data_IF_530642448493
#
_entry.id   IF_530642448493
#
_cell.length_a   1.000
_cell.length_b   1.000
_cell.length_c   1.000
_cell.angle_alpha   90.00
_cell.angle_beta   90.00
_cell.angle_gamma   90.00
#
_symmetry.space_group_name_H-M   'P 1'
#
loop_
_entity.id
_entity.type
_entity.pdbx_description
1 polymer ?
#
# COMPACT_ATOMS: atom_id res chain seq x y z
N UNK A 1 -5.87 -8.10 16.57
CA UNK A 1 -4.42 -7.82 16.86
C UNK A 1 -3.52 -6.82 16.20
N UNK A 2 -3.97 -7.16 14.75
CA UNK A 2 -3.75 -6.41 13.74
C UNK A 2 -3.67 -4.46 14.11
N UNK A 3 -4.74 -4.15 14.16
CA UNK A 3 -4.92 -3.03 14.01
C UNK A 3 -4.16 -1.75 14.85
N UNK A 4 -3.97 -2.34 16.43
CA UNK A 4 -3.34 -1.58 17.08
C UNK A 4 -1.54 -1.41 17.27
N UNK A 5 -0.97 -2.14 16.00
CA UNK A 5 0.41 -2.27 15.40
C UNK A 5 0.82 -1.07 14.89
N UNK A 6 -0.25 -0.90 13.60
CA UNK A 6 -0.44 0.11 12.54
C UNK A 6 -0.81 1.31 12.92
N UNK A 7 -1.74 1.62 14.41
CA UNK A 7 -1.62 2.78 15.14
C UNK A 7 -0.52 3.45 15.90
N UNK A 8 0.23 2.52 16.51
CA UNK A 8 1.44 2.37 17.43
C UNK A 8 2.94 2.71 16.09
N UNK A 9 3.05 2.46 15.26
CA UNK A 9 3.59 2.60 14.25
C UNK A 9 3.99 4.25 13.88
N UNK A 10 2.38 4.32 13.48
CA UNK A 10 2.58 5.89 13.26
C UNK A 10 2.80 6.73 14.55
N UNK A 11 2.64 6.39 15.30
CA UNK A 11 2.74 7.30 16.45
C UNK A 11 4.32 7.92 16.74
N UNK A 12 4.82 6.60 16.48
CA UNK A 12 6.72 6.54 16.59
C UNK A 12 7.49 7.70 15.58
N UNK A 13 6.73 7.45 14.44
CA UNK A 13 7.40 7.50 13.18
C UNK A 13 7.43 9.30 13.15
N UNK A 14 6.68 10.55 13.48
CA UNK A 14 6.52 11.79 13.41
C UNK A 14 4.84 12.71 14.29
N UNK A 15 5.45 13.07 15.42
CA UNK A 15 4.24 13.49 16.04
C UNK A 15 3.94 14.86 15.82
N UNK A 16 4.62 15.45 14.90
CA UNK A 16 4.24 16.87 13.82
C UNK A 16 3.59 17.11 12.94
N UNK A 17 3.21 16.15 12.05
CA UNK A 17 2.68 15.97 10.63
C UNK A 17 1.42 15.23 10.92
N UNK A 18 0.05 15.66 10.87
CA UNK A 18 -1.07 15.10 10.15
C UNK A 18 -0.68 14.42 8.80
N UNK A 19 -0.25 12.79 9.29
CA UNK A 19 -0.21 12.06 7.81
C UNK A 19 -1.88 11.98 7.05
N UNK A 20 -1.94 12.76 6.15
CA UNK A 20 -2.96 12.66 4.97
C UNK A 20 -2.26 11.54 4.24
N UNK A 21 -2.02 10.11 4.76
CA UNK A 21 -1.95 9.01 4.54
C UNK A 21 -2.48 7.71 5.33
N UNK A 22 -3.86 7.60 5.66
CA UNK A 22 -4.69 6.72 5.82
C UNK A 22 -4.72 5.94 4.88
N UNK A 23 -5.13 6.51 3.92
CA UNK A 23 -5.23 5.85 2.56
C UNK A 23 -4.28 4.28 2.46
N UNK A 24 -2.66 4.83 2.50
CA UNK A 24 -1.58 3.93 2.21
C UNK A 24 -2.08 2.55 2.80
N UNK A 25 -2.54 3.31 4.05
CA UNK A 25 -2.70 1.56 4.81
C UNK A 25 -3.98 0.65 4.76
N UNK A 26 -4.82 1.45 4.24
CA UNK A 26 -6.27 0.98 3.47
C UNK A 26 -5.54 -0.29 2.16
N UNK A 27 -4.95 0.34 1.01
CA UNK A 27 -4.47 -0.50 0.42
C UNK A 27 -3.15 -1.32 0.94
N UNK A 28 -2.58 -1.03 2.08
CA UNK A 28 -1.73 -2.41 2.82
C UNK A 28 -2.77 -3.14 3.24
N UNK A 29 -3.96 -3.09 3.69
CA UNK A 29 -4.57 -4.08 4.45
C UNK A 29 -5.60 -5.02 3.29
N UNK A 30 -6.12 -4.00 2.18
CA UNK A 30 -6.63 -4.40 0.89
C UNK A 30 -5.91 -5.87 0.36
N UNK A 31 -3.95 -5.26 0.36
CA UNK A 31 -3.16 -6.22 -0.35
C UNK A 31 -3.17 -7.12 0.31
N UNK A 32 -2.99 -7.26 1.77
CA UNK A 32 -2.72 -8.05 2.80
C UNK A 32 -4.35 -9.07 2.65
N UNK A 33 -5.44 -8.40 2.40
CA UNK A 33 -6.59 -9.68 2.31
C UNK A 33 -6.38 -10.15 1.19
N UNK A 34 -5.47 -9.55 0.15
CA UNK A 34 -5.28 -10.07 -1.54
C UNK A 34 -4.38 -11.63 -0.97
N UNK A 35 -3.31 -11.26 -0.18
CA UNK A 35 -2.50 -12.13 0.08
C UNK A 35 -2.92 -13.29 0.52
N UNK A 36 -3.36 -13.06 1.50
CA UNK A 36 -4.73 -14.30 2.36
C UNK A 36 -5.33 -15.36 1.21
N UNK A 37 -5.59 -14.29 0.35
CA UNK A 37 -6.34 -14.95 -0.55
C UNK A 37 -5.42 -16.25 -1.57
N UNK A 38 -4.63 -15.68 -2.22
CA UNK A 38 -3.26 -16.25 -2.69
C UNK A 38 -2.74 -17.72 -1.92
N UNK A 39 -2.04 -17.43 -0.67
CA UNK A 39 -2.00 -18.41 -0.20
C UNK A 39 -2.81 -19.52 0.47
N UNK A 40 -4.50 -19.30 0.84
CA UNK A 40 -5.18 -20.46 1.27
C UNK A 40 -6.21 -20.63 -0.11
N UNK A 41 -5.58 -20.48 -1.12
CA UNK A 41 -7.03 -20.23 -1.94
C UNK A 41 -8.04 -21.83 -2.17
N UNK A 42 -7.01 -22.62 -2.22
CA UNK A 42 -7.74 -23.90 -1.97
C UNK A 42 -8.91 -24.31 -0.85
N UNK A 43 -8.34 -23.51 0.48
CA UNK A 43 -8.87 -23.84 1.89
C UNK A 43 -9.78 -22.89 1.94
N UNK A 44 -9.92 -21.54 1.51
CA UNK A 44 -10.97 -20.74 1.52
C UNK A 44 -12.09 -20.81 1.41
N UNK A 45 -13.36 -21.23 1.78
CA UNK A 45 -14.52 -20.93 1.02
C UNK A 45 -15.23 -19.55 0.81
N UNK A 46 -16.12 -19.40 -0.16
CA UNK A 46 -16.70 -17.76 -0.76
C UNK A 46 -14.81 -17.03 -1.19
N UNK A 47 -14.16 -17.40 -1.80
CA UNK A 47 -13.14 -16.76 -2.63
C UNK A 47 -13.22 -16.06 -3.33
N UNK A 48 -14.52 -16.55 -4.10
CA UNK A 48 -14.94 -15.81 -5.98
C UNK A 48 -15.28 -14.49 -5.30
N UNK A 49 -16.81 -14.32 -4.08
CA UNK A 49 -17.15 -13.45 -3.84
C UNK A 49 -15.97 -11.71 -3.29
N UNK A 50 -14.61 -12.89 -2.41
CA UNK A 50 -13.79 -12.11 -1.33
C UNK A 50 -13.13 -11.57 -2.79
N UNK A 51 -13.11 -11.99 -3.70
CA UNK A 51 -12.01 -11.78 -4.94
C UNK A 51 -13.35 -10.31 -5.94
N UNK A 52 -13.53 -10.98 -6.40
CA UNK A 52 -14.89 -9.47 -6.60
C UNK A 52 -14.77 -8.45 -5.38
N UNK A 53 -15.32 -8.60 -4.37
CA UNK A 53 -15.41 -7.20 -3.72
C UNK A 53 -13.86 -6.24 -3.65
N UNK A 54 -12.51 -7.58 -3.42
CA UNK A 54 -11.15 -6.53 -3.63
C UNK A 54 -10.95 -5.78 -5.31
N UNK A 55 -11.64 -6.47 -5.66
CA UNK A 55 -11.63 -6.36 -7.29
C UNK A 55 -12.01 -4.88 -8.36
N UNK A 56 -13.53 -5.10 -7.24
CA UNK A 56 -14.96 -3.77 -7.43
C UNK A 56 -14.37 -2.42 -6.64
N UNK A 57 -13.47 -2.51 -5.16
CA UNK A 57 -12.90 -1.72 -5.03
C UNK A 57 -12.10 -1.14 -5.51
N UNK A 58 -11.09 -1.60 -6.01
CA UNK A 58 -10.13 -1.15 -6.89
C UNK A 58 -9.54 -0.79 -7.80
N UNK A 59 -11.20 -0.74 -8.84
CA UNK A 59 -11.83 -0.73 -10.12
C UNK A 59 -12.51 0.76 -10.06
N UNK A 60 -13.46 1.03 -8.78
CA UNK A 60 -13.82 1.83 -8.31
C UNK A 60 -12.53 3.12 -8.08
N UNK A 61 -11.81 2.50 -7.24
CA UNK A 61 -10.68 3.75 -7.07
C UNK A 61 -9.83 4.26 -8.03
N UNK A 62 -9.31 3.46 -8.90
CA UNK A 62 -8.75 3.48 -10.28
C UNK A 62 -10.09 4.35 -11.29
N UNK A 63 -11.24 3.88 -11.15
CA UNK A 63 -12.02 4.72 -12.16
C UNK A 63 -11.85 6.20 -11.83
N UNK A 64 -12.20 6.09 -10.57
CA UNK A 64 -11.91 7.60 -10.27
C UNK A 64 -11.12 8.52 -10.00
N UNK A 65 -9.98 8.15 -10.14
CA UNK A 65 -8.68 8.51 -10.49
C UNK A 65 -8.40 8.99 -11.50
N UNK A 66 -8.76 8.04 -12.46
CA UNK A 66 -8.67 8.74 -14.01
C UNK A 66 -9.79 9.58 -14.67
N UNK A 67 -10.99 9.48 -13.92
CA UNK A 67 -12.54 10.70 -13.89
C UNK A 67 -11.86 11.96 -13.65
N UNK A 68 -11.01 12.12 -12.39
CA UNK A 68 -10.68 13.52 -11.94
C UNK A 68 -9.45 13.59 -12.45
N UNK A 69 -8.71 13.08 -12.92
CA UNK A 69 -7.70 12.93 -14.26
C UNK A 69 -7.80 13.89 -15.57
N UNK A 70 -8.79 12.82 -16.05
CA UNK A 70 -9.84 13.11 -17.57
C UNK A 70 -10.35 13.97 -17.73
N UNK A 71 -11.07 14.38 -16.46
CA UNK A 71 -12.63 14.94 -16.63
C UNK A 71 -12.57 16.55 -15.99
N UNK A 72 -11.98 16.44 -14.69
CA UNK A 72 -11.95 17.61 -13.87
C UNK A 72 -10.73 18.59 -13.35
N UNK A 73 -9.66 18.54 -13.91
CA UNK A 73 -8.58 19.17 -13.66
C UNK A 73 -8.23 19.53 -12.24
N UNK A 74 -9.14 18.93 -11.34
CA UNK A 74 -9.19 18.97 -10.40
C UNK A 74 -7.44 18.95 -9.81
N UNK A 75 -7.49 19.51 -8.78
CA UNK A 75 -6.12 19.08 -7.98
C UNK A 75 -6.20 17.64 -6.96
N UNK A 76 -4.98 16.80 -7.60
CA UNK A 76 -5.43 15.67 -6.74
C UNK A 76 -4.18 15.65 -6.04
N UNK A 77 -4.30 16.11 -4.67
CA UNK A 77 -3.41 16.00 -3.41
C UNK A 77 -3.11 14.71 -3.09
N UNK A 78 -3.54 14.05 -3.85
CA UNK A 78 -3.76 12.11 -3.83
C UNK A 78 -2.06 11.36 -3.69
N UNK A 79 -1.45 11.03 -3.01
CA UNK A 79 0.16 10.52 -3.91
C UNK A 79 0.17 8.92 -4.24
N UNK A 80 -0.55 8.93 -5.72
CA UNK A 80 -0.69 7.77 -5.63
C UNK A 80 0.73 6.46 -5.75
N UNK A 81 1.75 7.31 -5.51
CA UNK A 81 3.26 6.42 -4.65
C UNK A 81 2.97 6.02 -3.73
N UNK A 82 2.32 6.72 -2.73
CA UNK A 82 2.03 6.21 -1.30
C UNK A 82 1.35 4.82 -1.41
N UNK A 83 0.47 4.59 -2.40
CA UNK A 83 -0.90 3.64 -2.49
C UNK A 83 -0.27 2.56 -2.99
N UNK A 84 0.93 2.68 -4.40
CA UNK A 84 1.64 1.78 -4.22
C UNK A 84 2.20 1.24 -3.62
N UNK A 85 2.85 2.00 -2.91
CA UNK A 85 4.06 1.12 -1.83
C UNK A 85 2.90 0.70 -0.45
N UNK A 86 2.46 1.32 -0.64
CA UNK A 86 1.47 0.58 0.81
C UNK A 86 0.91 -0.66 0.12
N UNK A 87 0.52 -1.00 -1.03
CA UNK A 87 -0.15 -2.54 -1.33
C UNK A 87 1.02 -2.86 -1.91
N UNK A 88 1.89 -2.41 -2.40
CA UNK A 88 3.46 -3.54 -2.36
C UNK A 88 4.06 -4.12 -0.96
N UNK A 89 3.56 -3.21 -0.03
CA UNK A 89 3.93 -3.23 1.36
C UNK A 89 3.10 -4.33 1.68
N UNK A 90 1.68 -4.76 1.89
CA UNK A 90 0.77 -5.21 2.24
C UNK A 90 0.59 -5.89 1.71
N UNK A 91 0.77 -6.72 0.27
CA UNK A 91 0.86 -7.76 -0.36
C UNK A 91 2.28 -8.72 0.19
N UNK A 92 3.33 -7.93 0.51
CA UNK A 92 4.94 -9.13 0.62
C UNK A 92 4.48 -9.59 1.88
N UNK A 93 4.36 -8.55 3.12
CA UNK A 93 3.91 -8.22 4.43
C UNK A 93 3.07 -9.90 4.83
N UNK A 94 1.44 -9.32 3.48
CA UNK A 94 0.36 -10.13 4.17
C UNK A 94 1.37 -11.99 3.71
N UNK A 95 2.01 -11.52 2.64
CA UNK A 95 2.49 -13.43 2.53
C UNK A 95 3.49 -13.57 3.79
N UNK A 96 4.27 -12.72 4.33
CA UNK A 96 5.01 -13.39 5.64
C UNK A 96 4.42 -13.39 6.68
N UNK A 97 3.48 -13.04 6.69
CA UNK A 97 2.33 -12.89 8.35
C UNK A 97 1.15 -13.86 8.04
N UNK A 98 0.88 -13.87 7.20
CA UNK A 98 -0.67 -14.97 7.73
C UNK A 98 -0.75 -15.93 7.76
N UNK A 99 -1.33 -16.52 8.32
CA UNK A 99 -1.64 -18.15 8.45
C UNK A 99 -1.47 -18.28 7.20
N UNK A 100 -0.66 -19.66 7.02
CA UNK A 100 -0.85 -20.11 5.82
C UNK A 100 -1.36 -21.66 5.78
N UNK A 101 -3.10 -22.17 6.11
CA UNK A 101 -3.30 -23.07 6.42
C UNK A 101 -3.26 -24.63 6.05
N UNK A 102 -2.20 -24.95 4.73
CA UNK A 102 -1.20 -26.06 3.89
C UNK A 102 -0.50 -25.13 3.56
N UNK A 103 0.83 -25.18 4.01
CA UNK A 103 2.18 -25.02 3.68
C UNK A 103 2.60 -26.08 2.09
N UNK A 104 2.35 -25.43 1.16
CA UNK A 104 2.57 -26.34 -0.11
C UNK A 104 4.39 -25.42 -0.50
N UNK A 105 4.82 -26.38 -1.09
CA UNK A 105 6.62 -25.86 -1.90
C UNK A 105 6.43 -25.04 -2.08
N UNK A 106 5.73 -24.33 -3.49
CA UNK A 106 5.52 -22.95 -4.24
C UNK A 106 5.38 -22.16 -2.67
N UNK A 107 4.62 -22.29 -1.74
CA UNK A 107 4.27 -20.92 -1.23
C UNK A 107 5.61 -20.46 0.17
N UNK A 108 6.29 -21.73 0.35
CA UNK A 108 7.27 -21.38 0.81
C UNK A 108 8.33 -20.71 0.27
N UNK A 109 8.78 -21.04 -0.78
CA UNK A 109 9.49 -20.32 -2.07
C UNK A 109 8.59 -18.80 -2.28
N UNK A 110 7.25 -18.60 -2.46
CA UNK A 110 6.47 -17.29 -2.09
C UNK A 110 7.17 -16.46 -1.08
N UNK A 111 6.82 -17.25 0.21
CA UNK A 111 7.25 -16.26 1.53
C UNK A 111 8.61 -15.99 1.32
N UNK A 112 9.81 -16.59 1.29
CA UNK A 112 11.35 -15.99 1.38
C UNK A 112 11.61 -15.66 -0.10
N UNK A 113 11.32 -15.12 -1.04
CA UNK A 113 11.09 -14.43 -2.54
C UNK A 113 10.19 -12.97 -1.65
N UNK A 114 9.02 -13.32 -0.85
CA UNK A 114 8.72 -11.74 -0.36
C UNK A 114 9.41 -11.02 0.55
N UNK A 115 10.06 -11.63 1.71
CA UNK A 115 10.76 -11.58 2.75
C UNK A 115 12.08 -10.72 1.92
N UNK A 116 12.83 -11.75 1.25
CA UNK A 116 13.85 -11.09 0.75
C UNK A 116 13.32 -9.54 -0.41
N UNK A 117 12.36 -9.53 -0.94
CA UNK A 117 12.12 -8.26 -1.94
C UNK A 117 11.65 -7.07 -0.68
N UNK A 118 10.78 -7.72 0.36
CA UNK A 118 11.00 -6.21 1.54
C UNK A 118 12.06 -5.85 2.03
N UNK A 119 13.00 -6.54 2.53
CA UNK A 119 14.22 -6.47 2.92
C UNK A 119 14.64 -5.56 2.18
N UNK A 120 15.02 -5.74 0.61
CA UNK A 120 15.62 -5.38 -0.14
C UNK A 120 15.03 -3.94 -0.53
N UNK A 121 13.63 -4.03 -0.12
CA UNK A 121 12.96 -2.49 -0.82
C UNK A 121 13.07 -1.24 0.41
N UNK A 122 13.37 -1.71 1.60
CA UNK A 122 13.54 -1.14 3.21
C UNK A 122 14.80 -1.06 3.18
N UNK A 123 15.92 -1.35 2.62
CA UNK A 123 16.92 -1.13 2.72
C UNK A 123 17.19 0.16 2.02
N UNK A 124 17.18 0.03 0.42
CA UNK A 124 16.61 1.22 -0.40
C UNK A 124 15.97 2.33 0.04
N UNK A 125 14.71 1.88 0.82
CA UNK A 125 14.08 3.31 1.49
C UNK A 125 15.38 3.99 2.72
N UNK A 126 15.72 2.91 3.28
CA UNK A 126 16.66 3.66 4.07
C UNK A 126 17.89 4.54 3.88
N UNK A 127 18.36 4.21 2.66
CA UNK A 127 19.48 4.81 1.93
C UNK A 127 18.80 5.85 1.34
N UNK A 128 17.42 6.27 0.58
CA UNK A 128 16.96 6.98 -0.04
C UNK A 128 16.72 8.40 1.13
N UNK A 129 16.30 7.56 2.41
CA UNK A 129 15.92 8.60 3.30
C UNK A 129 17.37 9.69 4.08
N UNK A 130 18.90 8.52 4.09
CA UNK A 130 19.73 8.92 4.67
C UNK A 130 20.43 10.30 3.57
N UNK A 131 20.41 9.86 1.99
CA UNK A 131 21.00 10.28 0.83
C UNK A 131 20.46 11.56 0.57
N UNK A 132 18.70 11.63 0.75
CA UNK A 132 18.19 12.90 0.10
C UNK A 132 18.03 13.58 0.98
N UNK A 133 17.94 15.07 0.64
CA UNK A 133 17.78 16.17 1.49
C UNK A 133 16.32 16.34 1.21
N UNK A 134 15.98 17.02 2.91
CA UNK A 134 14.93 17.34 3.35
C UNK A 134 14.30 18.45 2.41
N UNK A 135 15.05 19.22 1.56
CA UNK A 135 14.61 20.50 1.03
C UNK A 135 14.94 20.44 -0.83
N UNK A 136 14.95 18.86 -1.34
CA UNK A 136 14.75 18.55 -2.58
C UNK A 136 13.40 18.40 -2.98
N UNK A 137 13.29 18.97 -4.30
CA UNK A 137 11.88 19.70 -5.00
C UNK A 137 11.16 18.36 -5.01
N UNK A 138 9.94 18.40 -5.01
CA UNK A 138 9.04 17.07 -4.79
C UNK A 138 9.00 16.47 -6.21
N UNK A 139 9.09 15.20 -6.51
CA UNK A 139 9.27 14.62 -7.69
C UNK A 139 7.69 15.12 -8.46
N UNK A 140 7.03 15.14 -8.12
CA UNK A 140 5.54 15.78 -8.75
C UNK A 140 5.48 17.04 -8.68
N UNK A 141 5.09 17.38 -9.62
CA UNK A 141 4.76 19.02 -9.58
C UNK A 141 3.20 19.28 -9.24
N UNK A 142 3.13 19.70 -7.94
CA UNK A 142 2.06 20.32 -7.20
C UNK A 142 2.00 21.81 -6.88
N UNK A 143 2.51 22.26 -8.04
CA UNK A 143 2.25 23.90 -8.45
C UNK A 143 1.11 24.14 -8.71
N UNK A 144 0.13 23.56 -9.47
CA UNK A 144 -1.59 23.69 -10.05
C UNK A 144 -1.93 23.64 -8.61
N UNK A 145 -2.02 23.62 -7.70
CA UNK A 145 -2.54 23.26 -6.21
C UNK A 145 -2.58 24.19 -5.27
N UNK A 146 -1.49 25.23 -5.66
CA UNK A 146 -1.20 26.79 -5.02
C UNK A 146 -1.70 27.33 -5.57
N UNK A 147 -2.04 27.44 -6.67
CA UNK A 147 -3.04 29.11 -7.48
C UNK A 147 -4.48 28.85 -6.97
N UNK A 148 -4.93 28.16 -6.00
CA UNK A 148 -6.52 28.31 -5.98
C UNK A 148 -6.56 28.66 -4.17
N UNK A 149 -5.26 29.62 -3.67
CA UNK A 149 -4.98 30.07 -2.27
C UNK A 149 -5.20 31.15 -2.68
N UNK A 150 -5.36 31.85 -3.06
CA UNK A 150 -5.51 33.54 -3.42
C UNK A 150 -6.20 33.81 -3.87
#
# INVERSE_FOLDING_TARGET
>A
MLPFAGALLQYTLDPSVYLIGCSAGVYALITAHLSNLIINWSEMPFRIPRLLLIGTYLSLDIGSAVYRRLQSDQCDRVSYTAHIAGAITGLLMGIVLLYNLKVLKWERILLIASLTTYVVIFIFVIIMVIFVEPFSKPLWDSTKCLGEIN
#
